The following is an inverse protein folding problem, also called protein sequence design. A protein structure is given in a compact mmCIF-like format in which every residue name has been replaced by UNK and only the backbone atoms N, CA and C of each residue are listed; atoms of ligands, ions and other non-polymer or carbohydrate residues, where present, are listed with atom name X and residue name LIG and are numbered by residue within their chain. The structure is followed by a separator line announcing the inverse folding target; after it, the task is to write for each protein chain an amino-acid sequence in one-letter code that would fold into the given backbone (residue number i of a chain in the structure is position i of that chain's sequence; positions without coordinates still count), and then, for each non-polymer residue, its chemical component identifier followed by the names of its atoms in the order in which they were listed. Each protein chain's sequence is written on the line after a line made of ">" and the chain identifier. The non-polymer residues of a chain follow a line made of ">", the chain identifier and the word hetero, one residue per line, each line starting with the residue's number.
data_IF_176203901602
#
_entry.id   IF_176203901602
#
_cell.length_a   1.000
_cell.length_b   1.000
_cell.length_c   1.000
_cell.angle_alpha   90.00
_cell.angle_beta   90.00
_cell.angle_gamma   90.00
#
_symmetry.space_group_name_H-M   'P 1'
#
loop_
_entity.id
_entity.type
_entity.pdbx_description
1 polymer ?
#
# COMPACT_ATOMS: atom_id res chain seq x y z
N UNK A 1 39.09 -57.63 23.97
CA UNK A 1 40.07 -57.16 24.69
C UNK A 1 40.04 -55.93 25.20
N UNK A 2 39.16 -55.55 26.72
CA UNK A 2 40.04 -55.50 28.05
C UNK A 2 40.69 -54.49 27.95
N UNK A 3 39.75 -53.72 29.11
CA UNK A 3 39.95 -53.43 30.23
C UNK A 3 40.70 -52.22 30.55
N UNK A 4 39.64 -51.49 31.90
CA UNK A 4 40.14 -51.17 32.96
C UNK A 4 40.71 -49.91 33.73
N UNK A 5 39.73 -49.06 33.98
CA UNK A 5 40.05 -48.71 35.55
C UNK A 5 40.78 -47.22 35.90
N UNK A 6 40.82 -46.72 36.50
CA UNK A 6 39.95 -46.74 37.89
C UNK A 6 39.67 -45.11 38.80
N UNK A 7 39.15 -45.08 39.60
CA UNK A 7 38.75 -44.26 40.47
C UNK A 7 40.17 -43.42 40.96
N UNK A 8 39.41 -42.69 42.03
CA UNK A 8 39.23 -42.30 43.30
C UNK A 8 38.56 -40.89 43.44
N UNK A 9 37.74 -40.28 43.67
CA UNK A 9 37.37 -40.01 45.38
C UNK A 9 38.02 -38.76 45.96
N UNK A 10 37.18 -37.73 46.84
CA UNK A 10 37.50 -36.79 47.83
C UNK A 10 36.90 -35.85 47.87
N UNK A 11 35.42 -35.75 48.56
CA UNK A 11 35.37 -36.04 49.74
C UNK A 11 35.14 -34.36 50.41
N UNK A 12 34.36 -33.39 50.84
CA UNK A 12 33.86 -32.92 51.39
C UNK A 12 34.09 -31.64 51.91
N UNK A 13 32.91 -31.30 52.23
CA UNK A 13 32.11 -30.21 53.98
C UNK A 13 31.48 -28.85 52.76
N UNK A 14 30.29 -28.53 53.22
CA UNK A 14 29.97 -27.31 54.21
C UNK A 14 30.18 -26.72 54.31
N UNK A 15 29.35 -25.89 54.48
CA UNK A 15 28.69 -24.59 54.57
C UNK A 15 27.75 -23.50 54.31
N UNK A 16 26.84 -23.93 54.30
CA UNK A 16 25.53 -23.10 55.05
C UNK A 16 25.42 -21.12 54.77
N UNK A 17 24.08 -20.81 54.97
CA UNK A 17 23.35 -19.85 55.00
C UNK A 17 23.69 -19.05 54.15
N UNK A 18 22.33 -18.53 53.66
CA UNK A 18 21.34 -17.52 53.96
C UNK A 18 20.80 -17.02 52.79
N UNK A 19 19.51 -17.08 52.60
CA UNK A 19 18.59 -16.30 52.09
C UNK A 19 18.90 -14.75 52.10
N UNK A 20 18.14 -14.72 50.72
CA UNK A 20 18.21 -12.99 49.99
C UNK A 20 17.28 -12.85 48.98
N UNK A 21 16.13 -12.81 48.97
CA UNK A 21 15.43 -12.25 48.22
C UNK A 21 15.41 -10.99 48.07
N UNK A 22 15.62 -9.87 46.96
CA UNK A 22 15.32 -8.87 46.76
C UNK A 22 14.43 -8.44 45.99
N UNK A 23 13.14 -8.83 46.14
CA UNK A 23 11.88 -7.82 45.95
C UNK A 23 12.61 -6.32 46.62
N UNK A 24 12.61 -5.42 45.53
CA UNK A 24 12.51 -3.54 45.45
C UNK A 24 11.81 -3.12 44.59
N UNK A 25 11.07 -2.92 44.78
CA UNK A 25 10.20 -1.90 44.86
C UNK A 25 10.55 -0.67 43.94
N UNK A 26 10.82 -0.64 42.47
CA UNK A 26 10.86 0.22 41.36
C UNK A 26 9.97 0.97 40.84
N UNK A 27 8.50 0.87 41.90
CA UNK A 27 7.39 1.70 41.61
C UNK A 27 7.48 3.31 43.01
N UNK A 28 7.99 3.21 43.35
CA UNK A 28 8.45 4.46 44.23
C UNK A 28 9.09 5.74 44.01
N UNK A 29 10.22 5.18 42.94
CA UNK A 29 10.74 6.34 42.20
C UNK A 29 10.22 6.80 41.38
N UNK A 30 8.80 6.62 40.43
CA UNK A 30 8.66 7.08 39.58
C UNK A 30 7.17 8.51 40.44
N UNK A 31 6.62 8.10 42.13
CA UNK A 31 5.47 8.45 41.83
C UNK A 31 6.54 9.64 43.21
N UNK A 32 7.64 9.78 43.49
CA UNK A 32 8.26 10.96 43.78
C UNK A 32 8.94 11.98 42.74
N UNK A 33 9.17 11.40 41.63
CA UNK A 33 9.06 12.61 40.57
C UNK A 33 8.15 13.25 39.69
N UNK A 34 6.84 12.65 40.35
CA UNK A 34 5.71 13.19 39.69
C UNK A 34 5.05 13.87 40.26
N UNK A 35 5.67 14.04 41.78
CA UNK A 35 4.86 15.03 42.76
C UNK A 35 5.82 16.15 42.72
N UNK A 36 7.25 15.82 42.71
CA UNK A 36 7.98 17.26 42.38
C UNK A 36 7.82 18.38 40.85
N UNK A 37 7.03 17.30 40.67
CA UNK A 37 6.56 18.09 39.02
C UNK A 37 5.44 18.75 39.12
N UNK A 38 5.10 18.48 39.92
CA UNK A 38 3.30 19.13 40.73
C UNK A 38 3.46 20.62 41.20
N UNK A 39 4.48 20.89 41.57
CA UNK A 39 5.18 22.15 42.77
C UNK A 39 5.80 23.48 41.58
N UNK A 40 5.13 23.80 40.31
CA UNK A 40 5.19 24.78 39.63
C UNK A 40 4.45 26.11 40.18
N UNK A 41 5.35 27.08 40.43
CA UNK A 41 4.61 28.26 40.87
C UNK A 41 3.39 28.58 40.40
N UNK A 42 2.70 29.33 41.29
CA UNK A 42 1.36 29.69 41.23
C UNK A 42 1.81 31.25 39.96
N UNK A 43 1.10 31.68 39.07
CA UNK A 43 1.59 32.96 38.93
C UNK A 43 0.69 34.19 39.33
N UNK A 44 2.11 34.72 40.13
CA UNK A 44 1.50 35.90 40.66
C UNK A 44 0.54 36.61 40.03
N UNK A 45 -0.70 37.38 40.35
CA UNK A 45 -1.76 38.09 39.91
C UNK A 45 -1.00 39.49 39.15
N UNK A 46 -1.51 39.50 37.95
CA UNK A 46 -0.72 40.80 37.19
C UNK A 46 -1.31 41.47 37.97
N UNK A 47 -0.62 42.98 38.65
CA UNK A 47 -1.29 44.34 39.54
C UNK A 47 -2.03 45.26 37.58
N UNK A 48 -3.09 45.71 37.89
CA UNK A 48 -4.35 46.23 37.08
C UNK A 48 -3.18 47.79 37.03
N UNK A 49 -1.98 47.57 35.94
CA UNK A 49 -1.93 48.86 34.69
C UNK A 49 -2.82 49.23 33.96
N UNK A 50 -3.53 49.92 32.97
CA UNK A 50 -4.37 50.47 32.41
C UNK A 50 -4.10 50.34 31.07
N UNK A 51 -2.86 49.61 30.69
CA UNK A 51 -3.25 49.58 29.46
C UNK A 51 -2.25 47.94 28.74
N UNK A 52 -2.30 47.06 29.54
CA UNK A 52 -2.63 45.65 28.84
C UNK A 52 -3.71 45.36 28.17
N UNK A 53 -4.71 45.96 28.18
CA UNK A 53 -6.34 45.56 27.61
C UNK A 53 -6.08 46.63 26.55
N UNK A 54 -5.14 47.20 26.26
CA UNK A 54 -5.03 48.27 24.74
C UNK A 54 -4.06 47.37 23.99
N UNK A 55 -3.00 46.79 24.56
CA UNK A 55 -1.96 45.57 23.96
C UNK A 55 -3.03 44.48 23.28
N UNK A 56 -3.79 43.82 24.49
CA UNK A 56 -4.50 42.75 24.31
C UNK A 56 -5.29 43.24 22.79
N UNK A 57 -5.86 44.15 22.72
CA UNK A 57 -6.98 44.85 21.89
C UNK A 57 -6.39 44.85 19.99
N UNK A 58 -5.46 45.35 20.67
CA UNK A 58 -4.22 46.00 19.11
C UNK A 58 -4.06 44.77 18.70
N UNK A 59 -3.10 43.77 19.42
CA UNK A 59 -2.86 42.32 18.85
C UNK A 59 -4.15 41.17 18.47
N UNK A 60 -5.12 41.40 18.90
CA UNK A 60 -6.89 41.06 18.37
C UNK A 60 -7.12 41.75 17.03
N UNK A 61 -6.80 42.92 16.80
CA UNK A 61 -7.54 43.85 16.10
C UNK A 61 -5.88 43.28 14.36
N UNK A 62 -4.76 43.72 14.96
CA UNK A 62 -4.05 42.96 14.01
C UNK A 62 -3.83 41.75 13.18
N UNK A 63 -4.39 40.40 14.12
CA UNK A 63 -4.82 39.39 13.78
C UNK A 63 -6.05 39.27 12.78
N UNK A 64 -6.77 39.81 13.23
CA UNK A 64 -8.23 39.91 12.52
C UNK A 64 -8.17 40.58 11.20
N UNK A 65 -7.36 41.78 10.81
CA UNK A 65 -6.80 42.09 9.85
C UNK A 65 -5.86 41.24 8.53
N UNK A 66 -4.96 40.27 9.40
CA UNK A 66 -4.21 39.50 8.66
C UNK A 66 -5.10 38.51 8.19
N UNK A 67 -5.95 38.13 8.56
CA UNK A 67 -6.90 37.44 8.21
C UNK A 67 -7.98 37.85 7.12
N UNK A 68 -8.32 39.03 6.99
CA UNK A 68 -9.06 39.48 6.00
C UNK A 68 -7.82 39.76 5.01
N UNK A 69 -6.91 40.35 5.16
CA UNK A 69 -5.72 39.99 4.09
C UNK A 69 -5.61 38.95 3.24
N UNK A 70 -5.93 37.80 4.18
CA UNK A 70 -5.40 36.99 3.31
C UNK A 70 -6.78 36.16 2.37
N UNK A 71 -8.06 36.41 3.00
CA UNK A 71 -9.32 36.09 2.25
C UNK A 71 -9.12 37.02 1.06
N UNK A 72 -8.75 37.94 1.17
CA UNK A 72 -8.78 38.91 0.20
C UNK A 72 -7.93 38.52 -0.96
N UNK A 73 -6.95 38.68 -0.81
CA UNK A 73 -5.56 37.59 -1.60
C UNK A 73 -5.84 36.47 -2.35
N UNK A 74 -6.34 35.04 -1.26
CA UNK A 74 -7.06 34.19 -2.00
C UNK A 74 -8.16 34.43 -2.76
N UNK A 75 -8.95 35.29 -2.97
CA UNK A 75 -10.18 35.46 -3.57
C UNK A 75 -9.32 36.47 -5.39
N UNK A 76 -8.73 37.10 -4.72
CA UNK A 76 -7.79 37.60 -5.53
C UNK A 76 -7.19 37.00 -6.74
N UNK A 77 -6.40 35.30 -6.53
CA UNK A 77 -5.67 34.42 -7.19
C UNK A 77 -6.49 33.59 -7.73
N UNK A 78 -7.81 33.37 -7.23
CA UNK A 78 -9.25 32.87 -7.95
C UNK A 78 -9.33 33.47 -9.10
N UNK A 79 -9.86 35.23 -9.04
CA UNK A 79 -10.22 35.55 -10.05
C UNK A 79 -9.15 35.79 -11.20
N UNK A 80 -7.94 35.44 -10.88
CA UNK A 80 -6.97 35.67 -11.83
C UNK A 80 -6.66 34.32 -13.10
N UNK A 81 -7.14 33.28 -12.37
CA UNK A 81 -7.38 32.14 -13.43
C UNK A 81 -8.30 31.99 -14.11
N UNK A 82 -9.23 32.93 -14.81
CA UNK A 82 -9.87 32.87 -16.18
C UNK A 82 -9.35 33.35 -17.04
N UNK A 83 -8.30 32.22 -17.53
CA UNK A 83 -7.55 33.17 -18.59
C UNK A 83 -8.59 32.82 -20.25
N UNK A 84 -8.91 34.01 -20.93
CA UNK A 84 -9.25 34.02 -21.86
C UNK A 84 -9.34 32.71 -22.71
N UNK A 85 -10.33 31.97 -23.38
CA UNK A 85 -9.90 31.18 -24.55
C UNK A 85 -9.57 31.67 -25.29
N UNK A 86 -8.67 31.35 -26.27
CA UNK A 86 -8.38 31.52 -27.71
C UNK A 86 -9.26 31.42 -28.58
N UNK A 87 -10.10 32.01 -29.10
CA UNK A 87 -10.51 32.03 -30.60
C UNK A 87 -9.91 31.69 -31.35
N UNK A 88 -10.53 30.12 -31.78
CA UNK A 88 -9.89 29.57 -32.77
C UNK A 88 -10.59 29.98 -34.36
N UNK A 89 -10.25 30.23 -35.33
CA UNK A 89 -10.10 30.53 -36.56
C UNK A 89 -10.87 28.90 -36.79
N UNK A 90 -11.93 29.12 -37.93
CA UNK A 90 -12.28 28.26 -38.63
C UNK A 90 -11.46 27.56 -39.28
N UNK A 91 -10.63 26.25 -39.05
CA UNK A 91 -9.69 25.22 -39.82
C UNK A 91 -10.97 24.30 -40.47
N UNK A 92 -10.78 24.13 -41.64
CA UNK A 92 -11.31 23.69 -42.45
C UNK A 92 -11.24 21.75 -42.82
N UNK A 93 -12.54 21.60 -41.58
CA UNK A 93 -12.14 20.34 -41.44
C UNK A 93 -12.22 19.24 -42.28
N UNK A 94 -11.27 18.91 -43.35
CA UNK A 94 -11.73 17.99 -44.11
C UNK A 94 -12.07 16.64 -43.06
N UNK A 95 -13.26 16.19 -43.02
CA UNK A 95 -14.34 14.84 -42.69
C UNK A 95 -13.58 13.55 -43.12
N UNK A 96 -12.62 13.60 -42.04
CA UNK A 96 -12.20 12.06 -42.38
C UNK A 96 -13.88 10.43 -42.16
N UNK A 97 -13.46 9.71 -42.83
CA UNK A 97 -14.92 8.89 -42.65
C UNK A 97 -15.11 8.48 -41.15
N UNK A 98 -16.07 9.02 -40.51
CA UNK A 98 -16.44 8.13 -38.98
C UNK A 98 -16.33 6.68 -39.01
N UNK A 99 -15.32 5.90 -38.33
CA UNK A 99 -15.69 4.51 -38.12
C UNK A 99 -16.42 3.93 -37.63
N UNK A 100 -16.84 3.89 -37.27
CA UNK A 100 -18.36 2.56 -36.97
C UNK A 100 -18.45 2.90 -35.08
N UNK A 101 -19.17 3.16 -34.92
CA UNK A 101 -19.32 3.30 -33.46
C UNK A 101 -19.03 2.03 -32.85
N UNK A 102 -18.46 2.40 -32.51
CA UNK A 102 -18.11 1.24 -30.98
C UNK A 102 -19.51 0.32 -30.09
N UNK A 103 -19.49 -0.95 -30.62
CA UNK A 103 -20.43 -2.01 -29.76
C UNK A 103 -20.81 -1.01 -28.57
N UNK A 104 -21.50 -0.24 -27.91
CA UNK A 104 -21.82 0.42 -26.30
C UNK A 104 -22.21 -0.78 -26.08
N UNK A 105 -21.20 -1.26 -24.63
CA UNK A 105 -21.40 -2.23 -23.97
C UNK A 105 -22.89 -2.20 -23.64
N UNK A 106 -23.64 -3.50 -23.80
CA UNK A 106 -24.65 -3.12 -23.03
C UNK A 106 -24.31 -3.30 -21.72
N UNK A 107 -25.03 -1.95 -20.80
CA UNK A 107 -24.73 -2.56 -19.21
C UNK A 107 -25.52 -3.76 -18.83
N UNK A 108 -24.96 -5.15 -18.57
CA UNK A 108 -25.37 -6.40 -18.47
C UNK A 108 -25.97 -5.90 -16.68
N UNK A 109 -26.92 -5.90 -17.00
CA UNK A 109 -27.58 -6.01 -15.50
C UNK A 109 -27.52 -7.47 -15.04
N UNK A 110 -27.23 -7.84 -13.98
CA UNK A 110 -27.33 -9.29 -13.58
C UNK A 110 -26.24 -9.54 -12.36
N UNK A 111 -26.52 -10.46 -11.36
CA UNK A 111 -25.00 -11.31 -10.77
C UNK A 111 -23.76 -11.55 -11.26
N UNK A 112 -22.93 -10.96 -10.66
CA UNK A 112 -21.91 -11.90 -11.41
C UNK A 112 -21.90 -12.81 -11.53
N UNK A 113 -21.32 -13.55 -12.01
CA UNK A 113 -21.27 -15.27 -12.23
C UNK A 113 -19.93 -16.08 -12.46
N UNK A 114 -19.67 -15.24 -13.21
CA UNK A 114 -18.00 -15.85 -13.59
C UNK A 114 -16.72 -14.61 -13.14
N UNK A 115 -16.15 -14.93 -13.15
CA UNK A 115 -14.55 -14.67 -13.28
C UNK A 115 -13.26 -14.57 -13.91
N UNK A 116 -13.33 -14.11 -14.86
CA UNK A 116 -12.38 -14.65 -16.23
C UNK A 116 -11.07 -13.50 -16.12
N UNK A 117 -9.77 -14.81 -15.35
CA UNK A 117 -8.28 -14.21 -14.77
C UNK A 117 -7.08 -14.12 -16.25
N UNK A 118 -6.69 -13.14 -16.10
CA UNK A 118 -5.28 -12.32 -17.07
C UNK A 118 -4.48 -12.90 -16.12
N UNK A 119 -2.84 -13.17 -16.63
CA UNK A 119 -1.90 -13.00 -15.72
C UNK A 119 -0.40 -12.21 -16.17
N UNK A 120 0.05 -11.54 -16.20
CA UNK A 120 1.50 -11.17 -17.06
C UNK A 120 2.61 -11.44 -15.82
N UNK A 121 3.58 -11.80 -15.82
CA UNK A 121 4.87 -12.37 -14.97
C UNK A 121 6.25 -12.24 -15.52
N UNK A 122 6.63 -11.45 -15.79
CA UNK A 122 7.99 -10.96 -16.49
C UNK A 122 8.99 -10.76 -15.70
N UNK A 123 10.44 -11.15 -16.26
CA UNK A 123 11.46 -10.59 -15.52
C UNK A 123 11.98 -8.96 -15.35
N UNK A 124 11.61 -8.77 -17.14
CA UNK A 124 12.02 -7.37 -17.48
C UNK A 124 13.59 -7.90 -17.70
N UNK A 125 14.38 -6.46 -17.50
CA UNK A 125 15.90 -6.48 -17.58
C UNK A 125 17.02 -6.45 -16.33
N UNK A 126 16.28 -7.19 -15.01
CA UNK A 126 16.47 -7.68 -14.03
C UNK A 126 17.24 -8.86 -14.41
N UNK A 127 18.15 -9.08 -13.00
CA UNK A 127 19.11 -10.42 -12.86
C UNK A 127 18.19 -11.76 -12.73
N UNK A 128 17.16 -11.41 -11.68
CA UNK A 128 16.58 -12.18 -10.99
C UNK A 128 15.23 -12.18 -11.22
N UNK A 129 13.89 -12.51 -11.32
CA UNK A 129 12.85 -12.25 -10.99
C UNK A 129 12.42 -12.66 -9.53
N UNK A 130 11.99 -11.03 -9.11
CA UNK A 130 11.54 -11.37 -7.61
C UNK A 130 10.04 -10.81 -6.92
N UNK A 131 9.66 -10.92 -8.46
CA UNK A 131 7.80 -10.55 -7.88
C UNK A 131 7.53 -12.00 -7.85
N UNK A 132 6.20 -12.15 -7.25
CA UNK A 132 5.82 -13.26 -7.02
C UNK A 132 4.02 -13.26 -7.11
N UNK A 133 3.20 -13.85 -7.23
CA UNK A 133 1.96 -14.10 -7.23
C UNK A 133 1.32 -15.52 -7.37
N UNK A 134 -0.14 -15.36 -7.15
CA UNK A 134 -1.06 -16.73 -7.39
C UNK A 134 -2.61 -16.29 -7.30
N UNK A 135 -3.31 -16.91 -7.97
CA UNK A 135 -4.70 -16.90 -7.62
C UNK A 135 -5.28 -18.12 -7.71
N UNK A 136 -5.92 -18.26 -6.20
CA UNK A 136 -6.95 -19.37 -5.72
C UNK A 136 -7.10 -20.07 -6.57
N UNK A 137 -8.34 -20.22 -7.74
CA UNK A 137 -8.58 -20.71 -8.76
C UNK A 137 -8.75 -19.84 -10.27
N UNK A 138 -9.10 -20.50 -11.30
CA UNK A 138 -9.18 -20.10 -12.63
C UNK A 138 -11.00 -19.24 -12.71
N UNK A 139 -11.62 -19.85 -11.91
CA UNK A 139 -13.01 -20.01 -11.59
C UNK A 139 -13.80 -19.10 -10.29
N UNK A 140 -14.86 -18.21 -10.39
CA UNK A 140 -15.57 -17.98 -8.88
C UNK A 140 -15.76 -19.66 -8.21
N UNK A 141 -15.23 -19.75 -7.17
CA UNK A 141 -15.83 -20.64 -6.55
C UNK A 141 -16.55 -19.90 -4.96
N UNK A 142 -17.30 -20.88 -4.21
CA UNK A 142 -18.50 -20.55 -3.35
C UNK A 142 -17.25 -19.86 -2.33
N UNK A 143 -16.17 -20.11 -1.97
CA UNK A 143 -14.92 -19.77 -0.89
C UNK A 143 -14.59 -18.22 -1.48
N UNK A 144 -15.01 -17.74 -3.04
CA UNK A 144 -14.34 -16.54 -3.73
C UNK A 144 -13.21 -16.65 -4.80
N UNK A 145 -12.93 -16.02 -5.19
CA UNK A 145 -11.46 -16.02 -5.39
C UNK A 145 -10.33 -14.88 -5.61
N UNK A 146 -9.34 -15.51 -4.42
CA UNK A 146 -8.40 -14.79 -4.20
C UNK A 146 -7.30 -14.48 -5.18
N UNK A 147 -6.57 -13.45 -5.44
CA UNK A 147 -5.40 -13.01 -5.74
C UNK A 147 -4.52 -12.01 -5.08
N UNK A 148 -3.13 -12.64 -5.36
CA UNK A 148 -2.33 -12.02 -4.65
C UNK A 148 -1.22 -11.84 -5.30
N UNK A 149 -0.15 -10.76 -5.39
CA UNK A 149 0.81 -10.26 -5.81
C UNK A 149 1.98 -10.01 -5.23
N UNK A 150 2.84 -9.69 -5.18
CA UNK A 150 4.37 -9.70 -3.97
C UNK A 150 5.04 -9.07 -4.82
N UNK A 151 5.71 -7.79 -5.17
CA UNK A 151 6.85 -7.59 -4.92
C UNK A 151 8.30 -7.37 -4.45
N UNK A 152 8.97 -8.48 -4.57
CA UNK A 152 10.27 -8.66 -3.67
C UNK A 152 11.09 -7.34 -3.76
N UNK A 153 11.66 -7.13 -2.37
CA UNK A 153 12.90 -6.10 -2.75
C UNK A 153 13.84 -7.05 -1.49
N UNK A 154 15.16 -6.22 -2.17
CA UNK A 154 16.32 -6.76 -0.96
C UNK A 154 17.45 -6.84 -1.64
N UNK A 155 18.94 -6.35 -1.24
CA UNK A 155 20.10 -6.36 -2.01
C UNK A 155 20.54 -8.44 -2.14
N UNK A 156 20.96 -8.93 -3.40
CA UNK A 156 21.18 -9.96 -2.88
C UNK A 156 20.72 -11.35 -2.76
N UNK A 157 19.68 -11.84 -3.01
CA UNK A 157 19.20 -13.27 -3.46
C UNK A 157 17.74 -13.67 -2.03
N UNK A 158 17.23 -12.62 -1.00
CA UNK A 158 16.16 -12.57 -0.73
C UNK A 158 14.82 -12.21 -0.76
N UNK A 159 14.75 -11.04 -1.73
CA UNK A 159 13.25 -10.76 -2.06
C UNK A 159 12.64 -11.30 -2.75
N UNK A 160 13.22 -12.27 -3.66
CA UNK A 160 12.45 -13.46 -4.01
C UNK A 160 11.95 -14.68 -3.84
N UNK A 161 12.42 -15.10 -2.05
CA UNK A 161 12.21 -16.05 -1.42
C UNK A 161 11.47 -15.50 -0.36
N UNK A 162 10.99 -13.84 -0.30
CA UNK A 162 10.42 -13.02 0.87
C UNK A 162 9.11 -13.05 -0.11
N UNK A 163 8.73 -12.97 -1.40
CA UNK A 163 7.63 -12.35 -1.71
C UNK A 163 7.38 -13.65 -2.48
N UNK A 164 7.41 -14.76 -2.34
CA UNK A 164 7.69 -16.47 -2.59
C UNK A 164 6.67 -16.99 -1.48
N UNK A 165 7.08 -16.60 -0.36
CA UNK A 165 6.94 -16.85 1.00
C UNK A 165 5.55 -16.71 1.04
N UNK A 166 5.63 -15.33 1.31
CA UNK A 166 4.27 -14.36 1.10
C UNK A 166 2.75 -15.18 0.54
N UNK A 167 3.55 -15.28 -0.72
CA UNK A 167 2.29 -16.25 -1.75
C UNK A 167 2.03 -17.04 -1.02
N UNK A 168 3.18 -18.42 -1.15
CA UNK A 168 2.72 -19.60 -0.45
C UNK A 168 1.57 -19.68 0.92
N UNK A 169 2.44 -18.72 1.51
CA UNK A 169 1.54 -18.54 3.12
C UNK A 169 0.15 -18.55 3.15
N UNK A 170 -0.05 -17.08 2.23
CA UNK A 170 -1.20 -16.61 1.64
C UNK A 170 -2.14 -17.62 1.45
N UNK A 171 -1.78 -18.20 -0.13
CA UNK A 171 -2.86 -19.53 -0.63
C UNK A 171 -2.83 -20.82 0.19
N UNK A 172 -1.74 -20.72 0.65
CA UNK A 172 -1.95 -22.24 1.57
C UNK A 172 -2.87 -22.06 2.65
N UNK A 173 -2.98 -21.01 3.29
CA UNK A 173 -3.95 -20.64 4.47
C UNK A 173 -5.38 -20.80 3.67
N UNK A 174 -5.93 -19.28 2.82
CA UNK A 174 -6.53 -19.54 1.84
C UNK A 174 -7.47 -21.05 1.44
N UNK A 175 -6.63 -21.81 0.85
CA UNK A 175 -7.30 -23.04 0.57
C UNK A 175 -7.31 -24.04 1.59
N UNK A 176 -6.97 -24.13 2.68
CA UNK A 176 -7.11 -25.01 3.56
C UNK A 176 -8.23 -24.77 4.59
N UNK A 177 -8.33 -23.12 4.81
CA UNK A 177 -9.56 -23.21 5.55
C UNK A 177 -10.88 -23.30 4.98
N UNK A 178 -11.47 -23.36 3.45
CA UNK A 178 -12.50 -24.48 3.20
C UNK A 178 -13.43 -23.53 3.22
N UNK A 179 -14.59 -23.56 3.52
CA UNK A 179 -15.76 -23.21 3.78
C UNK A 179 -15.44 -22.00 4.97
N UNK A 180 -15.00 -21.60 5.79
CA UNK A 180 -14.27 -20.76 7.05
C UNK A 180 -13.30 -19.84 6.02
N UNK A 181 -13.39 -19.07 5.12
CA UNK A 181 -11.76 -18.32 4.12
C UNK A 181 -12.18 -17.14 5.13
N UNK A 182 -11.01 -17.28 5.22
CA UNK A 182 -9.99 -16.28 6.35
C UNK A 182 -10.30 -14.97 5.96
N UNK A 183 -10.47 -13.95 7.03
CA UNK A 183 -10.33 -12.47 6.19
C UNK A 183 -9.12 -11.89 5.83
N UNK A 184 -9.08 -11.40 5.01
CA UNK A 184 -7.97 -10.35 4.29
C UNK A 184 -6.61 -10.37 5.55
N UNK A 185 -6.77 -9.47 6.74
CA UNK A 185 -5.93 -9.32 7.29
C UNK A 185 -5.18 -10.78 8.66
N UNK A 186 -5.98 -11.51 8.12
CA UNK A 186 -5.53 -12.79 8.63
C UNK A 186 -4.83 -13.45 7.82
N UNK A 187 -4.99 -13.26 6.78
CA UNK A 187 -3.50 -13.41 5.79
C UNK A 187 -2.36 -13.18 5.73
N UNK A 188 -2.59 -11.64 6.01
CA UNK A 188 -1.46 -11.01 6.10
C UNK A 188 -0.41 -11.28 7.52
N UNK A 189 -1.44 -11.66 8.11
CA UNK A 189 -0.51 -11.80 9.82
C UNK A 189 -0.08 -13.25 9.41
N UNK A 190 -0.57 -14.38 8.93
CA UNK A 190 -0.04 -15.52 8.26
C UNK A 190 1.47 -15.05 7.44
N UNK A 191 1.04 -14.03 6.46
CA UNK A 191 2.60 -13.80 5.71
C UNK A 191 3.37 -13.36 6.19
N UNK A 192 3.41 -12.43 6.95
CA UNK A 192 3.80 -11.95 7.99
C UNK A 192 4.48 -12.55 9.14
N UNK A 193 4.30 -13.63 9.76
CA UNK A 193 4.98 -14.32 10.71
C UNK A 193 5.64 -15.38 9.74
N UNK A 194 5.59 -15.72 9.23
CA UNK A 194 6.13 -16.96 7.73
C UNK A 194 7.39 -16.05 7.34
N UNK A 195 7.17 -14.53 7.10
CA UNK A 195 8.49 -14.13 6.70
C UNK A 195 9.72 -13.25 7.68
N UNK A 196 8.83 -13.09 8.67
CA UNK A 196 9.45 -12.64 10.18
C UNK A 196 10.28 -14.39 10.44
N UNK A 197 9.79 -15.39 10.27
CA UNK A 197 10.66 -16.83 11.02
C UNK A 197 11.24 -17.15 9.28
N UNK A 198 11.23 -16.55 8.29
CA UNK A 198 12.50 -16.65 7.15
C UNK A 198 13.95 -16.47 7.16
N UNK A 199 13.60 -14.42 7.43
CA UNK A 199 14.78 -13.94 7.96
C UNK A 199 15.25 -13.80 9.20
N UNK A 200 14.20 -14.01 10.62
CA UNK A 200 14.64 -13.91 12.17
C UNK A 200 15.60 -12.80 11.66
N UNK A 201 15.69 -12.48 12.96
CA UNK A 201 16.16 -11.01 13.54
C UNK A 201 17.20 -9.86 12.74
N UNK A 202 18.27 -11.15 12.04
CA UNK A 202 19.32 -10.19 11.44
C UNK A 202 18.86 -9.60 10.12
N UNK A 203 17.72 -10.71 9.82
CA UNK A 203 17.38 -10.48 7.60
C UNK A 203 16.30 -9.13 7.83
N UNK A 204 15.48 -9.20 9.06
CA UNK A 204 14.59 -7.85 9.41
C UNK A 204 15.11 -6.79 8.76
N UNK A 205 14.43 -5.68 8.17
CA UNK A 205 14.50 -4.51 7.70
C UNK A 205 15.73 -4.31 6.48
N UNK A 206 16.05 -5.71 6.23
CA UNK A 206 17.07 -5.76 5.01
C UNK A 206 16.47 -6.59 4.10
N UNK A 207 15.60 -7.13 3.93
CA UNK A 207 14.84 -7.85 2.76
C UNK A 207 13.35 -7.64 3.03
N UNK A 208 12.81 -7.54 1.68
CA UNK A 208 11.12 -7.43 2.54
C UNK A 208 10.58 -7.69 1.12
N UNK A 209 8.86 -7.46 1.44
CA UNK A 209 8.16 -7.68 0.18
C UNK A 209 6.84 -6.81 0.18
N UNK A 210 6.36 -6.22 -0.78
CA UNK A 210 5.01 -5.61 -0.84
C UNK A 210 4.17 -7.06 -0.92
N UNK A 211 2.86 -6.54 -0.60
CA UNK A 211 1.86 -7.14 -0.71
C UNK A 211 0.67 -6.55 -1.06
N UNK A 212 0.03 -6.97 -2.21
CA UNK A 212 -1.61 -6.68 -2.29
C UNK A 212 -2.59 -8.09 -2.85
N UNK A 213 -3.52 -7.89 -2.27
CA UNK A 213 -4.62 -8.83 -2.43
C UNK A 213 -5.97 -8.52 -2.72
N UNK A 214 -6.68 -9.38 -3.28
CA UNK A 214 -7.89 -8.86 -3.83
C UNK A 214 -8.50 -10.18 -3.65
N UNK A 215 -10.09 -10.28 -2.83
CA UNK A 215 -10.84 -11.25 -2.80
C UNK A 215 -12.38 -10.74 -3.53
N UNK A 216 -12.66 -11.74 -4.43
CA UNK A 216 -13.79 -11.74 -5.05
C UNK A 216 -14.72 -12.23 -4.45
N UNK A 217 -15.80 -12.40 -3.47
CA UNK A 217 -16.83 -13.13 -3.05
C UNK A 217 -18.28 -12.36 -2.63
N UNK A 218 -19.32 -13.02 -2.89
CA UNK A 218 -20.41 -13.16 -2.40
C UNK A 218 -21.21 -11.59 -3.59
N UNK A 219 -20.20 -11.66 -4.83
CA UNK A 219 -20.45 -10.47 -5.51
C UNK A 219 -19.72 -8.43 -4.98
N UNK A 220 -19.13 -9.22 -3.68
CA UNK A 220 -18.56 -8.00 -3.13
C UNK A 220 -16.82 -8.46 -3.36
N UNK A 221 -16.03 -7.19 -3.80
CA UNK A 221 -14.71 -6.83 -3.77
C UNK A 221 -14.10 -6.44 -2.56
N UNK A 222 -12.86 -7.36 -1.80
CA UNK A 222 -12.28 -6.81 -0.88
C UNK A 222 -11.01 -6.76 -1.34
N UNK A 223 -10.15 -5.82 -0.68
CA UNK A 223 -8.68 -5.85 -0.97
C UNK A 223 -7.66 -5.14 0.69
N UNK A 224 -6.60 -5.35 0.28
CA UNK A 224 -5.83 -5.12 1.12
C UNK A 224 -4.22 -4.96 0.86
N UNK A 225 -3.21 -4.43 1.34
CA UNK A 225 -2.38 -3.75 0.52
C UNK A 225 -1.36 -3.18 1.23
N UNK A 226 0.07 -3.86 1.64
CA UNK A 226 1.32 -2.95 2.28
C UNK A 226 2.48 -2.54 0.90
N UNK A 227 2.50 -1.40 1.14
CA UNK A 227 3.89 -1.50 -0.08
C UNK A 227 3.94 -0.07 -1.40
N UNK A 228 3.98 -0.20 -2.26
CA UNK A 228 3.78 0.48 -3.37
C UNK A 228 2.97 0.11 -4.48
N UNK A 229 3.17 -1.31 -4.48
CA UNK A 229 2.02 -1.87 -5.63
C UNK A 229 0.84 -1.55 -5.66
N UNK A 230 -0.11 -1.71 -6.72
CA UNK A 230 -1.03 -1.21 -7.15
C UNK A 230 -2.55 -2.01 -6.91
N UNK A 231 -3.41 -1.96 -6.44
CA UNK A 231 -4.52 -2.22 -7.00
C UNK A 231 -5.89 -1.05 -7.67
N UNK A 232 -6.34 -1.80 -8.85
CA UNK A 232 -7.09 -0.67 -9.58
C UNK A 232 -8.56 -1.47 -9.91
N UNK A 233 -9.29 -0.31 -9.99
CA UNK A 233 -10.95 -0.69 -10.38
C UNK A 233 -10.78 -0.25 -12.26
N UNK A 234 -11.06 -1.08 -12.88
CA UNK A 234 -11.79 -0.11 -14.34
C UNK A 234 -13.11 -0.66 -14.36
N UNK A 235 -13.89 0.37 -14.65
CA UNK A 235 -15.49 0.59 -14.48
C UNK A 235 -15.67 1.61 -15.48
N UNK A 236 -16.74 1.53 -16.15
CA UNK A 236 -17.11 2.20 -17.48
C UNK A 236 -16.80 3.45 -17.83
N UNK A 237 -15.27 2.80 -18.36
CA UNK A 237 -14.05 3.38 -19.47
C UNK A 237 -13.32 4.06 -18.42
N UNK A 238 -13.14 3.70 -16.96
CA UNK A 238 -12.50 4.73 -16.05
C UNK A 238 -11.32 3.71 -15.51
N UNK A 239 -10.16 4.51 -15.20
CA UNK A 239 -9.37 3.49 -14.17
C UNK A 239 -9.07 4.39 -12.69
N UNK A 240 -9.52 3.36 -11.77
CA UNK A 240 -9.24 4.10 -10.31
C UNK A 240 -8.42 3.59 -9.62
N UNK A 241 -7.16 3.73 -9.11
CA UNK A 241 -6.84 3.37 -7.84
C UNK A 241 -7.37 3.45 -6.99
N UNK A 242 -7.45 2.27 -5.69
CA UNK A 242 -7.96 1.84 -5.14
C UNK A 242 -7.42 2.02 -3.42
N UNK A 243 -5.90 1.50 -3.73
CA UNK A 243 -5.51 1.56 -2.88
C UNK A 243 -4.46 2.92 -2.26
N UNK A 244 -3.91 2.63 -1.27
CA UNK A 244 -2.54 4.25 -1.64
C UNK A 244 -1.38 3.14 -1.13
N UNK A 245 -0.37 4.12 -1.77
CA UNK A 245 1.02 4.07 -1.83
C UNK A 245 1.68 4.04 -0.52
N UNK A 246 2.20 3.45 0.37
CA UNK A 246 3.03 3.50 1.10
C UNK A 246 4.63 3.76 0.61
N UNK A 247 4.81 4.79 0.26
CA UNK A 247 5.81 5.00 -0.19
C UNK A 247 6.28 6.67 0.61
N UNK A 248 7.71 7.10 0.76
CA UNK A 248 8.18 8.18 1.03
C UNK A 248 7.23 9.20 0.24
N UNK A 249 7.64 8.76 -0.97
CA UNK A 249 6.95 9.89 -2.04
C UNK A 249 5.23 10.76 -1.41
N UNK A 250 4.70 9.38 -1.19
CA UNK A 250 3.14 9.61 -0.91
C UNK A 250 3.13 10.64 0.21
N UNK A 251 3.72 10.35 1.15
CA UNK A 251 4.10 11.16 2.09
C UNK A 251 4.73 12.50 2.01
N UNK A 252 5.74 12.41 1.02
CA UNK A 252 5.71 14.44 0.70
C UNK A 252 4.80 14.95 -0.39
N UNK A 253 4.46 14.24 -1.03
CA UNK A 253 2.95 14.93 -1.33
C UNK A 253 2.13 15.27 -0.86
N UNK A 254 1.99 14.64 0.36
CA UNK A 254 0.60 15.05 1.46
C UNK A 254 1.55 16.53 1.69
N UNK A 255 2.87 16.81 2.42
CA UNK A 255 3.83 18.02 2.40
C UNK A 255 3.32 19.30 1.64
N UNK A 256 3.97 18.54 0.24
CA UNK A 256 3.57 19.59 -0.81
C UNK A 256 2.13 20.16 -0.79
N UNK A 257 0.96 19.10 -0.63
CA UNK A 257 -0.20 19.89 -0.75
C UNK A 257 -0.94 20.54 0.06
N UNK A 258 -0.01 20.37 1.29
CA UNK A 258 -0.43 21.36 2.62
C UNK A 258 0.88 22.74 2.56
N UNK A 259 1.87 22.99 1.27
CA UNK A 259 2.33 24.51 1.15
C UNK A 259 3.69 23.83 1.67
N UNK A 260 4.02 22.71 2.40
CA UNK A 260 5.73 22.98 3.66
C UNK A 260 6.71 22.66 2.48
N UNK A 261 6.22 22.06 1.06
CA UNK A 261 7.46 21.36 0.28
C UNK A 261 7.03 21.88 -1.26
N UNK A 262 7.82 21.90 -2.10
CA UNK A 262 7.35 22.13 -3.43
C UNK A 262 7.21 20.52 -3.98
N UNK A 263 6.81 20.33 -5.32
CA UNK A 263 6.87 19.03 -6.19
C UNK A 263 8.20 18.84 -6.76
N UNK A 264 8.77 20.07 -6.81
CA UNK A 264 10.46 19.83 -7.57
C UNK A 264 11.03 19.57 -6.11
N UNK A 265 10.98 19.73 -5.17
CA UNK A 265 11.68 19.42 -4.03
C UNK A 265 11.36 17.80 -4.01
N UNK A 266 10.22 17.49 -4.24
CA UNK A 266 10.08 15.89 -3.94
C UNK A 266 10.53 15.01 -4.75
N UNK A 267 10.51 15.58 -6.45
CA UNK A 267 11.00 14.77 -7.30
C UNK A 267 12.99 14.97 -7.19
N UNK A 268 13.08 16.03 -6.56
CA UNK A 268 15.13 15.58 -6.13
C UNK A 268 15.45 14.91 -4.73
N UNK A 269 14.39 14.45 -3.93
CA UNK A 269 14.77 13.63 -2.99
C UNK A 269 14.66 12.65 -2.88
N UNK A 270 16.07 11.78 -2.54
CA UNK A 270 16.31 10.43 -2.87
C UNK A 270 15.75 9.59 -2.35
N UNK A 271 14.81 9.85 -1.13
CA UNK A 271 14.11 8.98 -0.34
C UNK A 271 12.36 8.83 -1.16
N UNK A 272 12.41 9.58 -2.06
CA UNK A 272 10.73 9.48 -2.55
C UNK A 272 10.21 8.08 -3.11
N UNK A 273 11.44 6.91 -3.45
CA UNK A 273 10.98 5.88 -3.71
C UNK A 273 11.51 5.31 -2.52
N UNK A 274 11.55 5.15 -1.61
CA UNK A 274 11.41 4.20 -0.44
C UNK A 274 10.27 3.76 -0.10
N UNK A 275 10.22 2.82 0.54
CA UNK A 275 8.91 2.28 1.21
C UNK A 275 8.72 2.53 2.63
N UNK A 276 7.60 2.51 3.00
CA UNK A 276 7.38 3.48 4.56
C UNK A 276 6.91 2.16 5.34
N UNK A 277 6.17 1.23 4.16
CA UNK A 277 5.71 -0.29 4.71
C UNK A 277 6.00 -0.83 4.02
N UNK A 278 5.85 -2.08 4.41
CA UNK A 278 6.22 -3.87 3.65
C UNK A 278 6.77 -4.49 4.96
N UNK A 279 6.72 -6.39 4.18
CA UNK A 279 6.62 -7.13 4.87
C UNK A 279 7.81 -7.79 4.68
N UNK A 280 8.18 -7.57 6.10
CA UNK A 280 9.87 -8.07 6.99
C UNK A 280 10.24 -6.71 7.20
N UNK A 281 9.87 -5.46 7.52
CA UNK A 281 9.93 -4.52 8.13
C UNK A 281 10.30 -4.84 9.88
N UNK A 282 9.69 -5.70 10.01
CA UNK A 282 9.12 -6.16 11.64
C UNK A 282 7.38 -5.79 11.94
N UNK A 283 7.70 -4.48 12.47
CA UNK A 283 5.58 -3.84 12.90
C UNK A 283 5.80 -3.25 11.61
N UNK A 284 4.65 -3.39 11.44
CA UNK A 284 3.81 -2.64 9.62
C UNK A 284 3.50 -1.78 10.25
N UNK A 285 4.02 -0.04 9.46
CA UNK A 285 3.65 0.91 10.12
C UNK A 285 1.88 1.45 8.95
N UNK A 286 2.28 0.80 7.87
CA UNK A 286 0.70 1.06 7.34
C UNK A 286 0.03 -0.15 6.63
N UNK A 287 -1.23 -0.36 6.74
CA UNK A 287 -2.09 -1.47 5.99
C UNK A 287 -3.35 -0.67 5.55
N UNK A 288 -3.00 -1.00 4.30
CA UNK A 288 -4.16 -0.31 3.40
C UNK A 288 -5.71 -1.17 3.21
N UNK A 289 -6.70 -0.97 3.62
CA UNK A 289 -8.08 -1.90 3.76
C UNK A 289 -8.99 -0.96 3.61
N UNK A 290 -10.23 -1.59 2.45
CA UNK A 290 -11.64 -0.71 2.02
C UNK A 290 -12.22 -0.48 3.86
N UNK A 291 -12.82 0.59 3.66
CA UNK A 291 -13.63 1.03 4.81
C UNK A 291 -15.38 0.30 4.69
N UNK A 292 -15.04 -0.92 3.77
CA UNK A 292 -16.25 -1.02 3.13
C UNK A 292 -15.85 -1.90 1.84
N UNK A 293 -16.24 -3.24 1.72
CA UNK A 293 -16.31 -4.34 0.47
C UNK A 293 -17.07 -3.47 -0.44
N UNK A 294 -16.26 -3.36 -1.79
CA UNK A 294 -16.94 -2.97 -3.10
C UNK A 294 -17.87 -3.62 -3.72
N UNK A 295 -19.14 -3.67 -4.34
CA UNK A 295 -20.33 -4.21 -4.94
C UNK A 295 -19.48 -4.05 -6.12
N UNK A 296 -19.38 -5.46 -6.72
CA UNK A 296 -19.05 -5.84 -7.68
C UNK A 296 -20.05 -5.90 -8.98
N UNK A 297 -19.82 -5.43 -10.01
CA UNK A 297 -20.43 -5.08 -11.07
C UNK A 297 -20.09 -5.86 -12.13
N UNK A 298 -21.09 -6.63 -13.04
CA UNK A 298 -20.83 -7.22 -14.95
C UNK A 298 -20.24 -6.07 -15.64
N UNK A 299 -18.93 -6.34 -16.03
CA UNK A 299 -17.96 -5.64 -16.91
C UNK A 299 -16.89 -5.05 -15.80
N UNK A 300 -16.92 -4.76 -14.66
CA UNK A 300 -15.97 -4.72 -13.32
C UNK A 300 -14.45 -5.19 -14.05
N UNK A 301 -13.16 -4.50 -14.02
CA UNK A 301 -12.00 -4.93 -13.81
C UNK A 301 -11.18 -4.64 -12.83
N UNK A 302 -10.93 -5.98 -11.90
CA UNK A 302 -9.89 -5.38 -10.82
C UNK A 302 -8.56 -5.73 -11.72
N UNK A 303 -7.36 -4.83 -11.46
CA UNK A 303 -6.19 -5.23 -11.66
C UNK A 303 -5.36 -4.97 -10.56
N UNK A 304 -4.35 -5.94 -9.82
CA UNK A 304 -3.14 -5.85 -8.83
C UNK A 304 -2.16 -6.33 -9.98
N UNK A 305 -1.09 -5.30 -9.71
CA UNK A 305 0.41 -5.22 -10.25
C UNK A 305 1.31 -4.72 -9.12
N UNK A 306 2.67 -5.03 -9.52
CA UNK A 306 3.66 -4.38 -8.83
C UNK A 306 4.05 -3.17 -9.65
N UNK A 307 5.34 -2.41 -9.04
CA UNK A 307 5.61 -0.88 -9.74
C UNK A 307 5.93 -1.48 -11.34
N UNK A 308 6.72 -2.30 -11.59
CA UNK A 308 7.15 -2.51 -13.25
C UNK A 308 6.39 -2.30 -14.11
N UNK A 309 4.67 -2.79 -14.04
CA UNK A 309 3.70 -2.55 -14.94
C UNK A 309 3.46 -0.97 -15.08
N UNK A 310 3.21 -0.59 -13.88
CA UNK A 310 2.85 1.21 -14.01
C UNK A 310 4.05 1.99 -14.14
N UNK A 311 4.87 1.97 -13.79
CA UNK A 311 6.53 2.64 -14.25
C UNK A 311 6.66 2.52 -15.51
N UNK A 312 6.10 1.43 -16.74
CA UNK A 312 6.60 0.87 -17.54
C UNK A 312 4.91 1.88 -18.49
N UNK A 313 3.92 1.42 -18.01
CA UNK A 313 2.17 1.76 -18.58
C UNK A 313 2.38 2.68 -18.16
N UNK A 314 0.86 3.93 -19.31
CA UNK A 314 0.35 5.09 -18.61
C UNK A 314 -1.14 4.43 -18.51
N UNK A 315 -2.14 5.16 -17.81
CA UNK A 315 -2.97 4.78 -16.87
C UNK A 315 -4.19 4.68 -18.42
N UNK A 316 -3.59 5.11 -19.51
CA UNK A 316 -4.25 5.31 -20.53
C UNK A 316 -4.06 4.11 -21.61
N UNK A 317 -2.67 3.45 -21.31
CA UNK A 317 -2.50 2.29 -21.99
C UNK A 317 -2.68 1.12 -21.16
N UNK A 318 -3.20 1.00 -19.79
CA UNK A 318 -3.74 0.21 -19.23
C UNK A 318 -5.07 0.06 -19.28
N UNK A 319 -5.83 1.72 -19.19
CA UNK A 319 -7.04 1.09 -19.61
C UNK A 319 -7.82 0.96 -20.79
N UNK A 320 -7.03 1.20 -22.28
CA UNK A 320 -7.21 -0.16 -23.21
C UNK A 320 -6.84 -0.74 -23.25
N UNK A 321 -6.02 -1.29 -22.45
CA UNK A 321 -5.77 -2.94 -22.15
C UNK A 321 -6.85 -3.68 -21.28
N UNK A 322 -7.22 -3.04 -20.51
CA UNK A 322 -8.27 -3.77 -20.05
C UNK A 322 -10.14 -3.41 -20.57
N UNK A 323 -10.35 -2.53 -21.55
CA UNK A 323 -10.96 -3.00 -22.47
C UNK A 323 -11.38 -4.42 -23.08
N UNK A 324 -10.22 -5.32 -23.29
CA UNK A 324 -10.71 -6.33 -24.14
C UNK A 324 -10.65 -7.63 -23.28
N UNK A 325 -10.79 -8.68 -23.44
CA UNK A 325 -10.84 -9.78 -22.54
C UNK A 325 -9.78 -9.70 -21.35
N UNK A 326 -9.72 -10.63 -19.83
CA UNK A 326 -8.36 -10.50 -19.10
C UNK A 326 -7.13 -11.07 -20.01
N UNK A 327 -7.30 -12.09 -20.47
CA UNK A 327 -6.22 -13.12 -21.21
C UNK A 327 -5.69 -12.02 -22.11
N UNK A 328 -6.27 -11.64 -22.77
CA UNK A 328 -5.99 -10.46 -23.88
C UNK A 328 -5.47 -9.72 -23.26
N UNK A 329 -5.88 -8.56 -21.97
CA UNK A 329 -5.66 -7.67 -21.86
C UNK A 329 -4.20 -7.70 -21.17
N UNK A 330 -3.87 -9.39 -20.45
CA UNK A 330 -2.63 -9.45 -20.00
C UNK A 330 -1.63 -9.87 -21.22
N UNK A 331 -1.73 -10.34 -21.82
CA UNK A 331 -1.02 -10.22 -23.39
C UNK A 331 -0.80 -8.94 -23.85
N UNK A 332 -1.76 -7.81 -24.21
CA UNK A 332 -1.60 -6.18 -24.43
C UNK A 332 -0.38 -5.73 -23.31
N UNK A 333 -0.66 -6.17 -22.45
CA UNK A 333 0.18 -5.72 -21.06
C UNK A 333 1.69 -5.84 -21.39
N UNK A 334 1.96 -6.85 -21.64
CA UNK A 334 3.27 -7.65 -21.68
C UNK A 334 3.81 -7.24 -23.20
N UNK A 335 2.98 -7.36 -24.11
CA UNK A 335 3.64 -6.90 -25.24
C UNK A 335 4.14 -5.71 -25.75
N UNK A 336 3.27 -4.54 -24.81
CA UNK A 336 3.67 -2.80 -25.00
C UNK A 336 4.66 -2.43 -23.93
N UNK A 337 5.22 -3.18 -22.47
CA UNK A 337 5.89 -3.21 -21.92
C UNK A 337 7.62 -3.51 -22.74
N UNK A 338 7.33 -4.68 -23.57
CA UNK A 338 7.99 -5.51 -24.10
C UNK A 338 8.59 -4.38 -25.11
N UNK A 339 7.73 -4.00 -26.02
CA UNK A 339 8.20 -2.68 -26.94
C UNK A 339 8.24 -1.77 -26.78
N UNK A 340 8.42 -1.18 -25.39
CA UNK A 340 8.95 0.17 -24.84
C UNK A 340 10.77 -0.02 -25.24
N UNK A 341 10.87 -0.90 -24.92
CA UNK A 341 12.20 -1.48 -24.14
C UNK A 341 13.22 -0.84 -23.49
N UNK A 342 12.74 -0.91 -22.59
CA UNK A 342 13.62 0.17 -21.31
C UNK A 342 14.68 -0.75 -21.33
N UNK A 343 15.48 0.11 -21.00
CA UNK A 343 16.95 -0.50 -19.96
C UNK A 343 16.96 -0.98 -19.08
N UNK A 344 16.14 -0.92 -18.05
CA UNK A 344 16.40 -0.51 -16.73
C UNK A 344 14.55 -1.30 -16.20
N UNK A 345 14.06 -1.97 -17.22
CA UNK A 345 12.50 -2.21 -16.91
C UNK A 345 12.81 -3.49 -15.84
N UNK A 346 12.05 -3.14 -14.81
CA UNK A 346 11.70 -3.91 -13.52
C UNK A 346 11.12 -5.26 -13.62
N UNK A 347 11.38 -5.82 -12.87
CA UNK A 347 10.00 -7.40 -12.62
C UNK A 347 8.90 -6.62 -12.78
N UNK A 348 7.86 -7.52 -13.42
CA UNK A 348 6.19 -6.74 -13.79
C UNK A 348 5.17 -8.23 -13.76
N UNK A 349 4.36 -7.71 -12.66
CA UNK A 349 3.80 -8.78 -12.57
C UNK A 349 2.19 -7.80 -12.40
N UNK A 350 1.08 -8.67 -13.38
CA UNK A 350 -0.29 -8.37 -12.98
C UNK A 350 -1.15 -9.20 -12.76
N UNK A 351 -1.66 -8.86 -12.13
CA UNK A 351 -3.09 -10.12 -12.20
C UNK A 351 -4.92 -9.45 -12.41
N UNK A 352 -5.46 -10.15 -13.74
CA UNK A 352 -6.46 -9.38 -14.20
C UNK A 352 -8.00 -10.42 -13.61
N UNK A 353 -8.28 -9.66 -13.24
CA UNK A 353 -9.79 -10.35 -12.54
C UNK A 353 -10.86 -9.38 -13.32
N UNK A 354 -11.58 -10.15 -14.18
CA UNK A 354 -12.70 -9.28 -15.10
C UNK A 354 -13.76 -10.45 -14.95
N UNK A 355 -14.95 -9.41 -14.45
CA UNK A 355 -16.29 -9.60 -14.04
C UNK A 355 -17.48 -9.83 -14.98
N UNK A 356 -17.56 -11.18 -15.00
CA UNK A 356 -18.90 -11.31 -16.06
C UNK A 356 -20.22 -11.63 -15.64
N UNK A 357 -21.11 -11.40 -16.28
CA UNK A 357 -22.47 -11.89 -15.89
C UNK A 357 -22.35 -13.35 -16.85
N UNK A 358 -23.94 -13.95 -16.84
CA UNK A 358 -24.14 -15.42 -17.42
C UNK A 358 -24.12 -14.87 -18.70
N UNK A 359 -23.57 -15.58 -19.77
CA UNK A 359 -24.42 -15.59 -20.74
C UNK A 359 -25.79 -15.39 -20.81
N UNK A 360 -26.41 -14.75 -21.53
CA UNK A 360 -28.00 -14.80 -22.21
C UNK A 360 -27.90 -15.94 -22.71
N UNK A 361 -28.78 -16.93 -21.99
CA UNK A 361 -29.22 -17.93 -22.85
C UNK A 361 -29.99 -17.53 -24.33
#
# INVERSE_FOLDING_TARGET
>A
DSKNDDSTTGDSKNDDSTTGDPTTDDSKDILDVLDELGKADEPEKPEKSGTGWLIAFLAAALVAAAEGVYIWLRRRRSKKRRRPQPQSDPVSTTLLPRTASLPQTAVRTGPVSRVAVGKVHAQGARESQQDSFSVSSDSLQPDGILAVVADGMGGLADGDRVSQTIVSAVMHTFVSSGNAAPRLPELLAKAKYAVDQLLGPDGLRRSGSTIVMGLIRDGMFDYLSVGDSRICLYRDGELQQLNRSHSYSHELSIEAINGEKTFEEIRKDRRAECLTSYVGMGELKYVDIPAAPIKVHPGDVFILMSDGVFNALKDQELSAALEQNAERAAELIDQWIQEKHYRNQDNYTAVILQCCADAAE
#
